data_IF_433169181342
#
_entry.id   IF_433169181342
#
_cell.length_a   1.000
_cell.length_b   1.000
_cell.length_c   1.000
_cell.angle_alpha   90.00
_cell.angle_beta   90.00
_cell.angle_gamma   90.00
#
_symmetry.space_group_name_H-M   'P 1'
#
loop_
_entity.id
_entity.type
_entity.pdbx_description
1 polymer ?
#
# COMPACT_ATOMS: atom_id res chain seq x y z
N UNK A 1 -21.58 -12.41 6.20
CA UNK A 1 -19.59 -12.17 6.23
C UNK A 1 -19.36 -12.75 7.69
N UNK A 2 -18.77 -14.25 7.61
CA UNK A 2 -18.20 -14.85 8.46
C UNK A 2 -16.90 -14.31 8.70
N UNK A 3 -16.76 -13.47 10.19
CA UNK A 3 -15.16 -13.34 10.90
C UNK A 3 -14.63 -14.53 10.79
N UNK A 4 -13.33 -15.14 10.57
CA UNK A 4 -12.52 -16.66 11.26
C UNK A 4 -11.62 -16.04 11.29
N UNK A 5 -11.67 -15.22 12.96
CA UNK A 5 -10.23 -15.18 13.61
C UNK A 5 -9.44 -16.60 13.48
N UNK A 6 -8.57 -16.78 12.76
CA UNK A 6 -6.72 -17.65 13.04
C UNK A 6 -5.39 -16.72 12.60
N UNK A 7 -4.61 -17.06 13.85
CA UNK A 7 -3.71 -16.27 13.66
C UNK A 7 -3.16 -15.84 12.39
N UNK A 8 -2.59 -14.81 11.88
CA UNK A 8 -1.67 -14.52 10.81
C UNK A 8 -1.83 -13.84 9.29
N UNK A 9 -3.05 -13.81 9.34
CA UNK A 9 -3.08 -12.80 8.26
C UNK A 9 -5.00 -12.29 7.56
N UNK A 10 -5.40 -10.98 7.80
CA UNK A 10 -6.54 -10.34 7.41
C UNK A 10 -6.47 -10.05 5.85
N UNK A 11 -7.44 -10.47 5.73
CA UNK A 11 -7.39 -10.86 3.98
C UNK A 11 -9.73 -9.72 4.36
N UNK A 12 -9.12 -8.83 3.92
CA UNK A 12 -10.67 -8.22 3.46
C UNK A 12 -11.15 -7.97 2.13
N UNK A 13 -11.99 -8.78 1.99
CA UNK A 13 -12.79 -8.25 0.32
C UNK A 13 -14.61 -8.28 0.69
N UNK A 14 -14.04 -6.73 -0.06
CA UNK A 14 -15.63 -5.74 -0.10
C UNK A 14 -16.24 -5.69 -1.27
N UNK A 15 -16.90 -5.90 -1.63
CA UNK A 15 -18.20 -5.49 -2.48
C UNK A 15 -19.22 -4.65 -2.55
N UNK A 16 -19.02 -3.70 -2.79
CA UNK A 16 -19.94 -2.34 -2.79
C UNK A 16 -19.64 -1.06 -3.60
N UNK A 17 -20.61 -0.35 -4.10
CA UNK A 17 -20.32 1.03 -4.93
C UNK A 17 -19.65 2.11 -4.22
N UNK A 18 -19.04 1.82 -2.93
CA UNK A 18 -17.90 2.44 -2.19
C UNK A 18 -17.24 1.02 -1.50
N UNK A 19 -16.39 0.57 -1.61
CA UNK A 19 -15.48 -0.17 -0.81
C UNK A 19 -14.73 0.03 0.38
N UNK A 20 -14.20 0.16 1.28
CA UNK A 20 -13.17 0.37 1.86
C UNK A 20 -12.64 -0.97 2.56
N UNK A 21 -11.61 -1.21 2.58
CA UNK A 21 -10.52 -2.13 3.42
C UNK A 21 -9.78 -1.85 4.08
N UNK A 22 -9.93 -1.75 5.27
CA UNK A 22 -8.79 -1.65 6.13
C UNK A 22 -8.21 -2.91 6.56
N UNK A 23 -6.90 -2.97 7.33
CA UNK A 23 -6.64 -4.19 8.02
C UNK A 23 -5.47 -3.58 8.66
N UNK A 24 -5.06 -4.25 9.84
CA UNK A 24 -4.04 -3.41 11.13
C UNK A 24 -3.28 -4.62 11.47
N UNK A 25 -2.14 -4.78 12.06
CA UNK A 25 -1.18 -5.37 12.85
C UNK A 25 -0.39 -5.02 13.96
N UNK A 26 -0.53 -5.84 15.27
CA UNK A 26 0.59 -5.10 16.20
C UNK A 26 2.21 -5.63 15.70
N UNK A 27 2.29 -6.73 15.53
CA UNK A 27 3.26 -7.48 15.19
C UNK A 27 3.34 -8.84 14.34
N UNK A 28 4.62 -9.40 13.60
CA UNK A 28 4.77 -11.02 13.44
C UNK A 28 3.55 -11.07 12.22
N UNK A 29 3.35 -10.19 11.48
CA UNK A 29 2.00 -10.69 10.53
C UNK A 29 2.18 -9.84 9.39
N UNK A 30 1.82 -10.72 8.09
CA UNK A 30 0.95 -10.10 6.70
C UNK A 30 -0.13 -9.53 7.12
N UNK A 31 -0.10 -8.54 6.74
CA UNK A 31 -1.69 -7.96 5.90
C UNK A 31 -1.54 -7.68 4.59
N UNK A 32 -2.53 -7.94 4.53
CA UNK A 32 -3.43 -8.20 2.70
C UNK A 32 -4.69 -6.90 2.44
N UNK A 33 -4.37 -5.93 2.09
CA UNK A 33 -5.87 -4.96 1.36
C UNK A 33 -6.14 -5.27 0.36
N UNK A 34 -6.99 -5.46 -0.48
CA UNK A 34 -7.19 -5.48 -1.47
C UNK A 34 -8.45 -4.85 -2.31
N UNK A 35 -8.57 -3.57 -2.89
CA UNK A 35 -10.06 -2.83 -2.65
C UNK A 35 -10.10 -2.88 -4.12
N UNK A 36 -11.38 -3.07 -5.20
CA UNK A 36 -11.07 -2.90 -6.52
C UNK A 36 -13.19 -2.39 -6.73
N UNK A 37 -12.88 -1.32 -7.40
CA UNK A 37 -14.17 -0.42 -8.07
C UNK A 37 -14.22 -1.22 -9.45
N UNK A 38 -16.16 -2.00 -9.11
CA UNK A 38 -16.24 -2.71 -9.93
C UNK A 38 -17.56 -1.39 -10.94
N UNK A 39 -17.19 -0.22 -11.34
CA UNK A 39 -18.00 0.31 -12.02
C UNK A 39 -17.55 2.03 -11.98
N UNK A 40 -17.03 2.61 -13.21
CA UNK A 40 -16.64 3.84 -13.26
C UNK A 40 -17.14 5.07 -12.42
N UNK A 41 -17.91 4.74 -12.00
CA UNK A 41 -18.42 6.00 -10.70
C UNK A 41 -18.47 5.17 -8.99
N UNK A 42 -17.63 4.41 -8.60
CA UNK A 42 -17.57 3.58 -7.57
C UNK A 42 -15.65 3.67 -7.48
N UNK A 43 -15.21 4.18 -6.30
CA UNK A 43 -14.31 4.42 -5.77
C UNK A 43 -13.91 3.19 -4.55
N UNK A 44 -12.53 2.76 -4.71
CA UNK A 44 -12.31 1.82 -3.84
C UNK A 44 -10.83 2.47 -2.85
N UNK A 45 -10.99 2.05 -1.38
CA UNK A 45 -9.70 2.11 -0.79
C UNK A 45 -9.45 1.63 0.13
N UNK A 46 -7.83 0.62 0.16
CA UNK A 46 -7.36 -0.08 0.72
C UNK A 46 -6.53 0.75 1.64
N UNK A 47 -6.60 0.28 2.88
CA UNK A 47 -5.42 0.75 4.32
C UNK A 47 -4.81 -0.23 4.86
N UNK A 48 -3.74 -0.28 5.02
CA UNK A 48 -3.10 -1.11 5.82
C UNK A 48 -2.02 -1.00 6.63
N UNK A 49 -1.89 -1.42 7.95
CA UNK A 49 -0.88 -0.47 8.40
C UNK A 49 -0.29 -1.27 9.83
N UNK A 50 0.99 -1.43 9.67
CA UNK A 50 1.69 -2.70 10.48
C UNK A 50 2.89 -2.21 11.54
N UNK A 51 3.22 -2.76 12.57
CA UNK A 51 4.32 -2.03 13.55
C UNK A 51 5.76 -2.26 13.48
N UNK A 52 5.71 -3.78 13.51
CA UNK A 52 6.84 -4.36 13.53
C UNK A 52 7.53 -5.74 12.85
N UNK A 53 8.27 -6.12 11.71
CA UNK A 53 8.37 -7.40 11.09
C UNK A 53 7.16 -7.70 10.60
N UNK A 54 6.82 -6.87 9.83
CA UNK A 54 5.75 -7.38 9.11
C UNK A 54 5.62 -6.92 7.72
N UNK A 55 4.59 -7.52 6.75
CA UNK A 55 4.35 -7.69 5.06
C UNK A 55 3.81 -7.12 5.53
N UNK A 56 3.14 -5.97 3.74
CA UNK A 56 1.64 -5.11 4.31
C UNK A 56 1.69 -5.11 2.10
N UNK A 57 1.14 -6.13 1.87
CA UNK A 57 0.38 -5.68 0.60
C UNK A 57 -0.67 -4.59 0.41
N UNK A 58 -0.82 -3.78 -0.47
CA UNK A 58 -2.37 -3.29 -0.75
C UNK A 58 -2.27 -2.96 -2.21
N UNK A 59 -3.32 -3.19 -2.82
CA UNK A 59 -3.65 -3.51 -3.93
C UNK A 59 -5.18 -3.26 -4.36
N UNK A 60 -5.13 -1.93 -5.20
CA UNK A 60 -6.58 -1.71 -5.83
C UNK A 60 -6.16 -1.33 -7.39
N UNK A 61 -7.24 -1.57 -8.03
CA UNK A 61 -7.87 -0.95 -9.40
C UNK A 61 -8.93 -0.07 -9.77
N UNK A 62 -8.28 0.39 -10.79
CA UNK A 62 -9.51 1.64 -10.78
C UNK A 62 -9.88 2.76 -10.00
N UNK A 63 -9.85 3.99 -10.10
CA UNK A 63 -10.54 5.24 -9.19
C UNK A 63 -10.59 5.39 -7.97
N UNK A 64 -8.97 4.81 -6.87
CA UNK A 64 -8.91 4.14 -6.19
C UNK A 64 -7.63 4.50 -5.49
N UNK A 65 -7.92 4.23 -4.08
CA UNK A 65 -6.41 5.38 -3.26
C UNK A 65 -5.98 3.66 -2.58
N UNK A 66 -4.99 3.60 -2.00
CA UNK A 66 -3.72 2.75 -1.47
C UNK A 66 -3.22 3.72 -0.85
N UNK A 67 -3.31 3.08 0.45
CA UNK A 67 -1.99 3.68 1.89
C UNK A 67 -1.98 2.59 2.59
N UNK A 68 -0.13 2.80 2.82
CA UNK A 68 0.11 1.59 3.51
C UNK A 68 1.26 1.89 4.34
N UNK A 69 1.35 1.62 5.69
CA UNK A 69 2.19 1.93 6.65
C UNK A 69 3.00 1.02 7.65
N UNK A 70 3.88 1.01 7.32
CA UNK A 70 4.89 0.24 8.72
C UNK A 70 6.04 1.08 9.16
N UNK A 71 6.30 0.56 10.64
CA UNK A 71 7.15 1.28 11.89
C UNK A 71 8.84 0.79 11.85
N UNK A 72 8.96 -0.44 11.59
CA UNK A 72 10.35 -1.29 12.31
C UNK A 72 10.79 -2.79 10.89
N UNK A 73 11.65 -2.47 10.80
CA UNK A 73 12.20 -4.12 9.58
C UNK A 73 10.81 -4.44 9.00
N UNK A 74 10.18 -4.17 8.27
CA UNK A 74 9.08 -4.46 7.39
C UNK A 74 9.47 -4.35 5.77
N UNK A 75 8.31 -4.79 4.82
CA UNK A 75 7.97 -4.82 3.91
C UNK A 75 6.39 -4.14 3.45
N UNK A 76 6.34 -2.96 2.69
CA UNK A 76 5.49 -2.08 2.02
C UNK A 76 5.37 -2.54 0.42
N UNK A 77 4.61 -3.43 -0.16
CA UNK A 77 4.39 -3.45 -1.53
C UNK A 77 2.70 -2.92 -1.87
N UNK A 78 2.64 -1.66 -2.75
CA UNK A 78 1.40 -0.84 -2.73
C UNK A 78 1.66 -1.14 -4.39
N UNK A 79 0.47 -1.61 -4.94
CA UNK A 79 -0.34 -1.64 -6.55
C UNK A 79 -1.18 -0.77 -6.83
N UNK A 80 -1.50 -0.10 -7.92
CA UNK A 80 -2.95 0.29 -8.17
C UNK A 80 -2.57 0.76 -9.30
N UNK A 81 -4.07 0.71 -10.19
CA UNK A 81 -3.85 0.54 -11.61
C UNK A 81 -5.04 1.73 -11.58
N UNK A 82 -4.98 2.49 -13.30
CA UNK A 82 -5.85 3.43 -13.66
C UNK A 82 -6.16 4.53 -12.88
N UNK A 83 -5.63 5.71 -12.88
CA UNK A 83 -6.62 6.98 -12.34
C UNK A 83 -6.64 6.66 -10.67
N UNK A 84 -5.58 6.49 -10.12
CA UNK A 84 -5.21 5.99 -8.82
C UNK A 84 -4.26 6.18 -7.76
N UNK A 85 -4.13 6.48 -6.57
CA UNK A 85 -3.26 6.89 -5.86
C UNK A 85 -2.69 5.88 -4.81
N UNK A 86 -1.80 6.19 -4.58
CA UNK A 86 -0.48 4.98 -3.41
C UNK A 86 0.20 5.86 -2.95
N UNK A 87 -0.20 5.82 -1.50
CA UNK A 87 0.61 6.45 -0.78
C UNK A 87 1.50 5.32 0.14
N UNK A 88 2.61 5.14 0.24
CA UNK A 88 3.81 4.21 1.19
C UNK A 88 4.49 5.11 1.95
N UNK A 89 4.20 4.86 3.43
CA UNK A 89 4.85 4.96 4.31
C UNK A 89 5.95 4.27 5.17
N UNK A 90 7.41 4.25 5.75
CA UNK A 90 7.93 2.93 6.65
C UNK A 90 8.86 3.89 7.13
N UNK A 91 9.25 2.94 8.27
CA UNK A 91 10.57 3.70 8.97
C UNK A 91 10.94 2.67 9.59
N UNK A 92 12.45 2.90 9.76
CA UNK A 92 13.88 2.21 10.04
C UNK A 92 13.56 0.76 9.55
N UNK A 93 14.67 0.63 8.59
CA UNK A 93 15.16 -0.75 8.49
C UNK A 93 14.05 -1.86 7.18
N UNK A 94 13.13 -0.72 6.86
CA UNK A 94 12.21 -1.31 6.21
C UNK A 94 12.49 -1.11 4.64
N UNK A 95 11.58 -2.00 3.97
CA UNK A 95 11.33 -1.67 2.17
C UNK A 95 9.57 -1.43 1.49
N UNK A 96 10.00 -0.60 0.47
CA UNK A 96 8.71 0.28 0.40
C UNK A 96 9.21 0.01 -1.59
N UNK A 97 7.98 -0.67 -1.87
CA UNK A 97 8.34 -0.86 -3.33
C UNK A 97 6.31 -0.04 -3.54
N UNK A 98 6.45 0.62 -4.24
CA UNK A 98 5.29 1.03 -5.06
C UNK A 98 4.94 1.02 -6.58
N UNK A 99 3.98 0.67 -7.23
CA UNK A 99 3.61 0.53 -8.89
C UNK A 99 2.50 1.15 -9.08
N UNK A 100 2.59 1.79 -10.21
CA UNK A 100 1.29 2.40 -11.11
C UNK A 100 1.49 2.31 -11.97
N UNK A 101 -0.39 2.37 -12.64
CA UNK A 101 -0.06 2.42 -14.51
C UNK A 101 -1.25 3.84 -14.66
N UNK A 102 -1.08 4.30 -15.55
CA UNK A 102 -2.13 5.01 -16.29
C UNK A 102 -2.64 6.42 -15.55
N UNK A 103 -2.11 7.59 -15.58
CA UNK A 103 -3.05 8.96 -14.77
C UNK A 103 -3.03 8.52 -13.46
N UNK A 104 -1.88 7.58 -13.09
CA UNK A 104 -2.08 7.53 -11.32
C UNK A 104 -0.61 8.27 -10.53
N UNK A 105 -1.02 8.55 -9.36
CA UNK A 105 0.21 9.33 -8.69
C UNK A 105 0.38 8.05 -7.68
N UNK A 106 1.96 8.09 -7.04
CA UNK A 106 2.76 6.96 -6.38
C UNK A 106 3.31 8.48 -5.10
N UNK A 107 3.07 8.51 -3.66
CA UNK A 107 4.38 8.75 -3.08
C UNK A 107 5.01 7.94 -1.67
N UNK A 108 6.16 7.41 -2.41
CA UNK A 108 6.41 7.13 -1.13
C UNK A 108 7.63 7.50 -0.06
N UNK A 109 7.67 7.18 0.99
CA UNK A 109 8.41 7.41 2.43
C UNK A 109 9.22 7.01 3.08
N UNK A 110 10.49 7.21 3.48
CA UNK A 110 11.19 6.29 4.47
C UNK A 110 12.01 6.92 5.01
N UNK A 111 12.17 6.56 6.10
CA UNK A 111 13.22 6.91 7.30
C UNK A 111 14.14 5.57 7.66
N UNK A 112 15.76 6.62 7.63
CA UNK A 112 16.66 5.23 7.82
C UNK A 112 16.69 3.98 7.67
N UNK A 113 17.57 3.87 6.73
CA UNK A 113 18.12 2.63 6.68
C UNK A 113 16.89 1.64 6.08
N UNK A 114 16.03 2.57 4.92
CA UNK A 114 15.10 1.79 4.30
C UNK A 114 15.37 2.49 3.03
N UNK A 115 14.81 1.04 2.08
CA UNK A 115 14.63 1.37 0.43
C UNK A 115 13.64 2.30 0.27
N UNK A 116 13.43 2.56 -1.24
CA UNK A 116 12.11 3.42 -1.53
C UNK A 116 12.29 2.70 -3.53
N UNK A 117 11.33 2.07 -3.73
CA UNK A 117 11.53 2.12 -4.91
C UNK A 117 9.71 2.05 -5.84
N UNK A 118 10.01 3.12 -6.48
CA UNK A 118 8.96 3.58 -7.22
C UNK A 118 9.07 3.59 -8.97
N UNK A 119 7.61 2.38 -9.76
CA UNK A 119 7.74 2.36 -10.86
C UNK A 119 6.34 3.21 -10.95
N UNK A 120 6.20 3.45 -12.29
CA UNK A 120 4.99 4.33 -13.19
C UNK A 120 5.03 4.35 -14.29
N UNK A 121 4.13 3.95 -15.22
CA UNK A 121 4.23 3.97 -16.25
C UNK A 121 2.93 4.93 -16.59
N UNK A 122 2.93 5.36 -18.23
CA UNK A 122 2.08 6.44 -18.84
C UNK A 122 1.32 7.61 -18.09
N UNK A 123 1.75 9.12 -18.15
CA UNK A 123 0.97 10.00 -17.41
C UNK A 123 0.95 9.85 -16.42
N UNK A 124 1.52 9.40 -15.43
CA UNK A 124 1.52 9.18 -14.17
C UNK A 124 2.79 9.90 -13.01
N UNK A 125 2.81 10.49 -11.57
CA UNK A 125 3.52 11.12 -11.22
C UNK A 125 4.29 9.90 -10.02
N UNK A 126 5.23 10.13 -9.59
CA UNK A 126 5.90 9.22 -8.56
C UNK A 126 6.88 10.29 -7.86
N UNK A 127 6.43 10.07 -6.61
CA UNK A 127 7.42 11.12 -5.52
C UNK A 127 7.78 10.19 -4.93
N UNK A 128 9.24 10.16 -3.93
CA UNK A 128 9.56 9.45 -3.46
C UNK A 128 10.71 10.30 -2.47
N UNK A 129 10.62 10.10 -0.73
CA UNK A 129 11.11 10.87 -0.21
C UNK A 129 12.18 9.96 0.54
N UNK A 130 13.16 10.08 1.08
CA UNK A 130 14.15 9.19 1.83
C UNK A 130 14.48 10.03 3.27
N UNK A 131 14.75 9.88 4.45
CA UNK A 131 15.37 10.87 5.36
C UNK A 131 16.40 10.05 5.63
N UNK A 132 17.99 10.06 4.99
CA UNK A 132 18.80 10.01 5.60
C UNK A 132 19.46 8.35 5.19
N UNK A 133 20.28 8.11 4.73
CA UNK A 133 21.66 6.92 4.55
C UNK A 133 20.68 5.78 3.23
N UNK A 134 19.59 6.32 2.73
CA UNK A 134 19.35 5.14 2.06
C UNK A 134 19.36 5.42 0.36
N UNK A 135 19.17 5.06 -0.78
CA UNK A 135 19.20 4.62 -2.12
C UNK A 135 17.52 5.20 -2.33
N UNK A 136 17.33 6.10 -3.02
CA UNK A 136 16.33 6.23 -3.69
C UNK A 136 16.28 6.10 -4.61
N UNK A 137 15.91 5.22 -5.76
CA UNK A 137 15.45 4.87 -7.03
C UNK A 137 13.85 5.33 -7.66
N UNK A 138 13.84 5.99 -8.66
CA UNK A 138 12.57 6.45 -9.39
C UNK A 138 12.91 5.51 -11.04
#
# INVERSE_FOLDING_TARGET
MTLGAWHGAWVCHAASASSLVEASAAASSSVEASAAASSSEASAAASSSAAASSSVEASAAASSSVEASTAASSSVEASAAASSSVEASAAASSSVEASTAASSSVEASAAASSSVEASAAASSSVEASAAASSSAHR
#
